data_IF_653144754824
#
_entry.id   IF_653144754824
#
_cell.length_a   1.000
_cell.length_b   1.000
_cell.length_c   1.000
_cell.angle_alpha   90.00
_cell.angle_beta   90.00
_cell.angle_gamma   90.00
#
_symmetry.space_group_name_H-M   'P 1'
#
loop_
_entity.id
_entity.type
_entity.pdbx_description
1 polymer ?
#
# COMPACT_ATOMS: atom_id res chain seq x y z
N UNK A 1 -18.02 -21.17 -4.82
CA UNK A 1 -17.86 -19.70 -5.21
C UNK A 1 -17.63 -19.16 -3.85
N UNK A 2 -18.32 -19.11 -2.78
CA UNK A 2 -18.12 -18.46 -1.62
C UNK A 2 -16.18 -18.15 -0.96
N UNK A 3 -15.43 -19.74 -0.97
CA UNK A 3 -14.63 -19.57 -0.60
C UNK A 3 -13.23 -18.01 -1.68
N UNK A 4 -13.87 -18.67 -2.85
CA UNK A 4 -12.95 -17.62 -4.15
C UNK A 4 -13.75 -16.13 -3.43
N UNK A 5 -14.77 -16.09 -3.67
CA UNK A 5 -14.95 -14.76 -3.10
C UNK A 5 -14.80 -13.58 -2.02
N UNK A 6 -14.65 -14.52 -1.10
CA UNK A 6 -14.32 -14.38 0.30
C UNK A 6 -12.85 -14.10 0.19
N UNK A 7 -11.80 -14.86 -0.20
CA UNK A 7 -10.52 -14.84 -0.59
C UNK A 7 -10.12 -12.99 -1.22
N UNK A 8 -10.87 -13.38 -2.50
CA UNK A 8 -10.41 -12.38 -3.32
C UNK A 8 -10.69 -11.12 -1.89
N UNK A 9 -12.29 -10.49 -1.54
CA UNK A 9 -12.85 -9.86 -1.10
C UNK A 9 -11.74 -9.53 0.29
N UNK A 10 -11.24 -10.79 0.94
CA UNK A 10 -10.16 -10.27 1.85
C UNK A 10 -9.01 -9.80 1.25
N UNK A 11 -8.26 -9.90 -0.02
CA UNK A 11 -7.10 -9.53 -0.93
C UNK A 11 -7.33 -7.97 -1.07
N UNK A 12 -8.49 -7.90 -1.35
CA UNK A 12 -8.76 -6.22 -1.53
C UNK A 12 -9.33 -5.43 -0.36
N UNK A 13 -9.60 -5.86 0.36
CA UNK A 13 -9.88 -5.24 1.30
C UNK A 13 -8.46 -4.79 2.17
N UNK A 14 -7.66 -5.79 2.23
CA UNK A 14 -6.17 -5.41 2.63
C UNK A 14 -5.07 -4.67 1.33
N UNK A 15 -5.57 -4.62 0.36
CA UNK A 15 -5.01 -3.84 -0.26
C UNK A 15 -5.50 -2.44 0.19
N UNK A 16 -6.62 -1.91 0.16
CA UNK A 16 -7.20 -0.80 0.02
C UNK A 16 -6.81 -0.46 1.63
N UNK A 17 -6.89 -0.88 2.75
CA UNK A 17 -6.46 -0.70 4.07
C UNK A 17 -5.21 -0.01 3.81
N UNK A 18 -4.49 -0.84 3.58
CA UNK A 18 -2.45 -0.21 3.58
C UNK A 18 -2.67 0.57 3.11
N UNK A 19 -3.19 0.61 1.27
CA UNK A 19 -2.75 2.61 0.59
C UNK A 19 -3.56 3.52 1.35
N UNK A 20 -4.45 3.02 2.27
CA UNK A 20 -4.94 4.73 3.19
C UNK A 20 -3.59 4.81 4.41
N UNK A 21 -3.43 3.56 5.10
CA UNK A 21 -2.09 3.46 6.20
C UNK A 21 -1.32 4.16 5.48
N UNK A 22 -0.89 3.53 4.58
CA UNK A 22 0.77 3.95 4.05
C UNK A 22 0.45 5.57 3.57
N UNK A 23 -0.93 5.87 2.69
CA UNK A 23 -1.19 7.27 2.49
C UNK A 23 -0.95 8.21 4.03
N UNK A 24 -2.04 7.65 5.00
CA UNK A 24 -1.81 8.76 6.05
C UNK A 24 -0.39 9.33 6.72
N UNK A 25 0.65 8.01 6.79
CA UNK A 25 2.15 8.11 6.60
C UNK A 25 2.29 9.80 5.79
N UNK A 26 2.39 9.11 4.75
CA UNK A 26 2.82 10.28 3.52
C UNK A 26 1.93 11.38 4.02
N UNK A 27 0.99 11.94 4.18
CA UNK A 27 -0.01 13.23 4.45
C UNK A 27 0.94 13.88 6.06
N UNK A 28 0.88 12.83 6.71
CA UNK A 28 1.45 13.41 8.14
C UNK A 28 2.90 13.64 7.76
N UNK A 29 3.95 13.25 6.99
CA UNK A 29 5.26 13.75 6.70
C UNK A 29 4.80 15.05 6.15
N UNK A 30 4.38 15.09 4.83
CA UNK A 30 3.72 16.17 4.17
C UNK A 30 3.71 17.54 5.15
N UNK A 31 2.39 17.10 5.82
CA UNK A 31 2.46 18.21 6.64
C UNK A 31 3.41 18.88 8.01
N UNK A 32 4.20 17.80 8.14
CA UNK A 32 5.49 18.17 9.16
C UNK A 32 7.03 18.54 8.35
N UNK A 33 6.47 19.06 7.05
CA UNK A 33 7.69 19.21 6.07
C UNK A 33 8.52 18.50 5.69
N UNK A 34 8.56 16.86 5.98
CA UNK A 34 9.39 16.09 6.03
C UNK A 34 9.14 15.99 4.16
N UNK A 35 10.44 16.13 3.60
CA UNK A 35 10.34 15.77 2.04
C UNK A 35 10.72 14.11 1.77
N UNK A 36 9.41 14.12 1.45
CA UNK A 36 9.17 12.49 1.21
C UNK A 36 9.56 12.75 -0.10
N UNK A 37 10.94 11.59 -1.09
CA UNK A 37 11.22 11.32 -2.16
C UNK A 37 10.42 10.82 -3.01
N UNK A 38 10.02 9.50 -2.32
CA UNK A 38 9.53 8.29 -2.77
C UNK A 38 8.27 8.21 -2.01
N UNK A 39 7.09 8.14 -2.50
CA UNK A 39 5.96 7.40 -2.10
C UNK A 39 5.72 5.65 -2.58
N UNK A 40 5.77 4.58 -2.09
CA UNK A 40 5.38 3.26 -2.26
C UNK A 40 4.29 3.19 -1.68
N UNK A 41 3.16 2.51 -2.48
CA UNK A 41 1.82 1.45 -1.51
C UNK A 41 2.61 0.01 -2.06
N UNK A 42 2.43 -0.92 -0.93
CA UNK A 42 2.68 -2.05 -0.47
C UNK A 42 3.91 -2.54 0.22
N UNK A 43 4.44 -3.91 0.42
CA UNK A 43 5.15 -4.46 1.15
C UNK A 43 6.78 -4.15 0.88
N UNK A 44 7.54 -3.57 1.54
CA UNK A 44 8.44 -3.06 1.73
C UNK A 44 9.99 -3.37 0.87
N UNK A 45 9.29 -4.41 0.55
CA UNK A 45 10.57 -5.15 -0.78
C UNK A 45 9.61 -5.33 -1.99
N UNK A 46 10.36 -4.55 -3.00
CA UNK A 46 9.79 -4.91 -4.75
C UNK A 46 9.23 -6.32 -4.98
N UNK A 47 8.31 -6.74 -4.92
CA UNK A 47 7.81 -8.10 -4.75
C UNK A 47 8.33 -8.88 -6.57
N UNK A 48 8.39 -7.92 -7.50
CA UNK A 48 8.51 -8.05 -8.82
C UNK A 48 9.53 -6.65 -9.19
N UNK A 49 10.19 -6.09 -9.97
CA UNK A 49 11.35 -5.59 -10.67
C UNK A 49 11.36 -6.24 -12.00
N UNK A 50 11.02 -5.38 -12.99
CA UNK A 50 11.96 -5.96 -14.30
C UNK A 50 12.87 -5.09 -14.66
N UNK A 51 13.58 -3.80 -13.70
CA UNK A 51 14.85 -3.60 -13.92
C UNK A 51 15.66 -4.10 -13.14
N UNK A 52 16.73 -4.34 -13.50
CA UNK A 52 18.16 -4.84 -12.90
C UNK A 52 19.11 -3.28 -12.64
#
# INVERSE_FOLDING_TARGET
MELIVSLLAFIVTIAVLVAIHEYGHFWVARKLGVKVLTYSIGFGRTIWSTRR
#
